data_IF_739885710839
#
_entry.id   IF_739885710839
#
_cell.length_a   1.000
_cell.length_b   1.000
_cell.length_c   1.000
_cell.angle_alpha   90.00
_cell.angle_beta   90.00
_cell.angle_gamma   90.00
#
_symmetry.space_group_name_H-M   'P 1'
#
loop_
_entity.id
_entity.type
_entity.pdbx_description
1 polymer ?
#
# COMPACT_ATOMS: atom_id res chain seq x y z
N UNK A 1 -9.99 -0.54 -22.66
CA UNK A 1 -8.49 -0.15 -21.28
C UNK A 1 -8.54 1.59 -21.72
N UNK A 2 -8.60 2.14 -20.60
CA UNK A 2 -8.46 3.64 -20.44
C UNK A 2 -6.65 4.05 -19.62
N UNK A 3 -5.75 2.86 -19.92
CA UNK A 3 -4.49 3.18 -19.55
C UNK A 3 -3.46 4.83 -20.20
N UNK A 4 -3.90 5.26 -21.59
CA UNK A 4 -3.25 6.21 -22.08
C UNK A 4 -3.27 7.72 -21.04
N UNK A 5 -4.91 7.54 -20.30
CA UNK A 5 -5.32 9.04 -19.51
C UNK A 5 -4.96 8.95 -17.88
N UNK A 6 -5.20 7.98 -17.43
CA UNK A 6 -4.55 7.67 -16.04
C UNK A 6 -4.06 8.34 -15.37
N UNK A 7 -2.79 8.91 -16.08
CA UNK A 7 -1.89 9.72 -15.72
C UNK A 7 -1.60 11.25 -15.76
N UNK A 8 -2.96 11.79 -16.93
CA UNK A 8 -3.01 13.25 -17.40
C UNK A 8 -4.50 14.00 -16.97
N UNK A 9 -4.74 13.64 -15.87
CA UNK A 9 -5.69 14.06 -14.91
C UNK A 9 -5.38 15.81 -14.56
N UNK A 10 -6.36 16.79 -14.76
CA UNK A 10 -5.58 18.20 -14.68
C UNK A 10 -5.02 18.77 -13.44
N UNK A 11 -5.68 17.93 -11.93
CA UNK A 11 -5.50 17.99 -10.80
C UNK A 11 -4.36 17.44 -9.78
N UNK A 12 -3.28 16.84 -10.84
CA UNK A 12 -1.89 15.82 -10.51
C UNK A 12 -1.77 16.41 -9.99
N UNK A 13 -1.10 16.37 -8.63
CA UNK A 13 -0.34 16.55 -7.32
C UNK A 13 1.31 16.57 -7.53
N UNK A 14 1.57 18.12 -7.99
CA UNK A 14 2.83 18.38 -8.36
C UNK A 14 3.75 19.16 -7.17
N UNK A 15 3.16 18.92 -6.09
CA UNK A 15 4.13 19.36 -4.87
C UNK A 15 3.73 18.77 -3.35
N UNK A 16 4.78 18.85 -2.94
CA UNK A 16 4.33 18.25 -1.18
C UNK A 16 2.90 19.41 -0.72
N UNK A 17 2.15 19.13 0.20
CA UNK A 17 1.27 19.95 0.72
C UNK A 17 0.99 19.79 2.23
N UNK A 18 1.44 20.74 3.29
CA UNK A 18 1.25 20.50 4.27
C UNK A 18 0.09 21.52 5.11
N UNK A 19 -0.41 20.97 6.19
CA UNK A 19 -1.51 21.91 7.12
C UNK A 19 -1.02 23.05 7.48
N UNK A 20 -1.31 24.38 7.44
CA UNK A 20 -0.32 25.41 7.76
C UNK A 20 -1.31 26.51 8.75
N UNK A 21 -0.95 27.13 9.50
CA UNK A 21 -1.49 28.09 9.77
C UNK A 21 -0.68 29.10 10.83
N UNK A 22 -0.68 30.50 10.48
CA UNK A 22 0.05 31.20 11.06
C UNK A 22 1.84 30.78 10.62
N UNK A 23 1.82 30.08 9.56
CA UNK A 23 3.65 29.69 8.77
C UNK A 23 3.96 28.91 9.84
N UNK A 24 2.85 27.92 10.33
CA UNK A 24 3.93 26.89 11.00
C UNK A 24 2.65 25.27 10.95
N UNK A 25 3.02 24.31 11.06
CA UNK A 25 2.59 23.21 10.93
C UNK A 25 1.17 23.27 12.34
N UNK A 26 -0.23 23.13 11.79
CA UNK A 26 -1.11 22.87 12.57
C UNK A 26 -2.06 21.55 11.89
N UNK A 27 -2.62 21.41 12.88
CA UNK A 27 -3.51 19.96 12.02
C UNK A 27 -4.91 20.71 11.88
N UNK A 28 -5.32 21.77 12.37
CA UNK A 28 -6.39 22.36 12.28
C UNK A 28 -6.32 23.47 10.46
N UNK A 29 -4.97 23.63 10.29
CA UNK A 29 -5.07 24.20 9.34
C UNK A 29 -5.02 24.22 7.82
N UNK A 30 -5.05 24.94 6.56
CA UNK A 30 -5.65 24.54 5.18
C UNK A 30 -3.93 24.23 4.66
N UNK A 31 -4.71 23.24 3.54
CA UNK A 31 -2.95 22.73 2.77
C UNK A 31 -2.42 24.19 1.65
N UNK A 32 -1.47 23.58 2.28
CA UNK A 32 -0.21 24.74 1.81
C UNK A 32 0.72 24.30 1.15
N UNK A 33 0.96 24.40 -0.35
CA UNK A 33 2.56 23.93 -1.06
C UNK A 33 3.98 24.41 -0.17
N UNK A 34 4.70 23.82 0.03
CA UNK A 34 5.76 23.32 0.75
C UNK A 34 7.14 22.64 -0.11
N UNK A 35 8.53 22.70 0.20
CA UNK A 35 9.44 22.33 -0.41
C UNK A 35 9.49 21.05 -0.08
N UNK A 36 10.19 19.85 -0.56
CA UNK A 36 10.49 18.21 0.09
C UNK A 36 11.34 18.17 0.94
N UNK A 37 12.39 19.36 1.20
CA UNK A 37 12.85 19.34 1.97
C UNK A 37 12.11 19.52 3.76
N UNK A 38 11.52 20.67 3.64
CA UNK A 38 10.23 21.01 5.12
C UNK A 38 9.67 19.98 4.98
N UNK A 39 8.96 19.61 3.72
CA UNK A 39 8.28 18.01 4.43
C UNK A 39 8.82 16.46 4.84
N UNK A 40 9.83 16.78 4.32
CA UNK A 40 11.15 15.46 5.41
C UNK A 40 11.83 15.79 6.72
N UNK A 41 11.57 17.03 6.71
CA UNK A 41 11.98 18.05 8.12
C UNK A 41 10.76 17.28 8.93
N UNK A 42 9.54 18.01 8.73
CA UNK A 42 8.31 17.99 9.47
C UNK A 42 7.90 16.43 9.87
N UNK A 43 8.28 15.47 8.61
CA UNK A 43 7.93 13.91 9.47
C UNK A 43 8.65 13.33 9.84
N UNK A 44 10.43 13.57 9.70
CA UNK A 44 11.41 13.18 10.47
C UNK A 44 11.41 14.04 11.76
N UNK A 45 11.11 14.92 12.36
CA UNK A 45 10.96 15.45 13.72
C UNK A 45 9.33 14.89 14.18
N UNK A 46 8.49 14.27 13.20
CA UNK A 46 7.07 13.65 14.14
C UNK A 46 7.69 12.40 14.14
N UNK A 47 8.32 11.57 13.18
CA UNK A 47 8.53 10.33 13.78
C UNK A 47 9.44 10.39 15.15
N UNK A 48 10.46 10.47 14.63
CA UNK A 48 12.06 10.83 16.15
C UNK A 48 11.23 11.14 17.36
N UNK A 49 10.14 12.12 17.54
CA UNK A 49 9.18 12.51 18.46
C UNK A 49 7.98 10.99 18.77
N UNK A 50 7.53 10.77 18.11
CA UNK A 50 6.77 9.16 18.73
C UNK A 50 7.63 8.38 18.72
N UNK A 51 8.98 7.76 18.14
CA UNK A 51 9.43 6.58 18.63
C UNK A 51 10.45 6.85 19.83
N UNK A 52 10.82 8.37 19.99
CA UNK A 52 11.54 8.22 21.59
C UNK A 52 10.35 8.51 22.72
N UNK A 53 8.94 9.01 22.53
CA UNK A 53 7.99 9.22 23.32
C UNK A 53 7.02 7.56 23.65
N UNK A 54 7.12 6.83 22.48
CA UNK A 54 6.06 5.77 22.53
C UNK A 54 6.55 4.33 22.15
N UNK A 55 8.09 4.09 21.62
CA UNK A 55 8.72 3.59 20.83
C UNK A 55 8.44 3.20 19.84
N UNK A 56 8.92 1.69 19.32
CA UNK A 56 8.51 1.39 17.72
C UNK A 56 7.17 0.91 17.40
N UNK A 57 6.37 0.87 17.94
CA UNK A 57 4.75 0.50 18.00
C UNK A 57 4.03 1.79 17.84
N UNK A 58 4.48 3.16 17.95
CA UNK A 58 3.65 3.67 17.59
C UNK A 58 3.89 4.56 16.17
N UNK A 59 4.62 4.29 15.36
CA UNK A 59 4.17 4.47 14.07
C UNK A 59 4.23 3.11 12.91
N UNK A 60 3.90 3.73 11.83
CA UNK A 60 3.30 3.02 11.16
C UNK A 60 3.05 3.15 9.34
N UNK A 61 2.85 2.55 8.95
CA UNK A 61 2.40 2.47 7.26
C UNK A 61 1.66 1.52 6.95
N UNK A 62 0.69 2.32 6.35
CA UNK A 62 -0.15 1.28 5.17
C UNK A 62 0.30 1.10 4.09
N UNK A 63 0.39 0.09 3.55
CA UNK A 63 1.43 -0.01 2.21
C UNK A 63 -0.21 -0.52 0.60
N UNK A 64 0.19 -0.60 0.08
CA UNK A 64 -0.44 -1.68 -1.48
C UNK A 64 0.09 -2.42 -1.84
N UNK A 65 -0.77 -3.47 -2.56
CA UNK A 65 -0.07 -4.38 -3.24
C UNK A 65 -0.07 -3.60 -4.91
N UNK A 66 -0.36 -2.55 -5.07
CA UNK A 66 -0.14 -1.94 -6.25
C UNK A 66 1.36 -0.86 -6.29
N UNK A 67 2.09 -1.13 -5.31
CA UNK A 67 3.48 -1.22 -5.26
C UNK A 67 4.31 -1.93 -6.34
N UNK A 68 5.45 -1.35 -6.79
CA UNK A 68 6.44 -2.18 -7.51
C UNK A 68 6.97 -3.06 -6.49
N UNK A 69 7.74 -4.30 -6.89
CA UNK A 69 8.30 -5.24 -5.70
C UNK A 69 9.32 -4.64 -5.01
N UNK A 70 10.51 -3.53 -5.59
CA UNK A 70 11.16 -2.82 -5.11
C UNK A 70 10.54 -2.09 -4.11
N UNK A 71 9.56 -0.70 -4.71
CA UNK A 71 8.92 -0.14 -3.21
C UNK A 71 8.41 -1.00 -2.09
N UNK A 72 7.59 -2.07 -2.37
CA UNK A 72 7.40 -3.07 -0.76
C UNK A 72 8.65 -3.52 -0.12
N UNK A 73 9.92 -4.06 -0.77
CA UNK A 73 10.69 -4.39 -0.20
C UNK A 73 11.61 -3.56 0.30
N UNK A 74 11.82 -2.49 -0.10
CA UNK A 74 12.23 -1.28 0.62
C UNK A 74 11.43 -0.50 1.66
N UNK A 75 10.00 -0.88 1.77
CA UNK A 75 9.54 -0.38 2.79
C UNK A 75 9.54 -1.51 4.06
N UNK A 76 8.85 -2.98 3.38
CA UNK A 76 9.50 -3.84 4.76
C UNK A 76 10.47 -3.52 5.26
N UNK A 77 12.29 -3.25 4.27
CA UNK A 77 13.16 -3.01 5.33
C UNK A 77 13.39 -1.78 6.32
N UNK A 78 12.97 -1.03 5.71
CA UNK A 78 12.58 0.76 6.68
C UNK A 78 11.83 0.45 7.56
N UNK A 79 10.87 -0.35 7.58
CA UNK A 79 9.96 -0.42 8.83
C UNK A 79 10.55 -1.68 9.71
N UNK A 80 10.78 -2.70 9.23
CA UNK A 80 10.94 -4.12 10.07
C UNK A 80 12.55 -4.36 10.27
N UNK A 81 13.46 -3.26 9.50
CA UNK A 81 14.78 -3.50 10.02
C UNK A 81 15.08 -1.87 10.35
N UNK A 82 15.17 -1.18 10.00
CA UNK A 82 14.79 -0.05 10.30
C UNK A 82 14.17 0.49 11.38
N UNK A 83 12.81 0.58 11.56
CA UNK A 83 12.37 1.23 12.64
C UNK A 83 12.50 0.34 13.99
N UNK A 84 12.14 -0.96 13.50
CA UNK A 84 12.31 -1.87 14.12
C UNK A 84 10.85 -2.22 14.26
N UNK A 85 9.99 -2.05 13.40
CA UNK A 85 8.57 -2.54 14.03
C UNK A 85 7.78 -3.23 13.05
N UNK A 86 6.96 -3.82 12.89
CA UNK A 86 5.89 -4.79 12.18
C UNK A 86 4.76 -4.05 11.66
N UNK A 87 4.27 -2.74 11.90
CA UNK A 87 3.24 -1.84 11.97
C UNK A 87 2.85 -1.53 10.27
N UNK A 88 3.02 -2.41 9.60
CA UNK A 88 3.04 -2.34 8.04
C UNK A 88 2.35 -3.74 7.82
N UNK A 89 1.33 -3.16 7.31
CA UNK A 89 -0.12 -4.01 6.43
C UNK A 89 -0.15 -3.53 5.27
N UNK A 90 -0.87 -4.14 4.17
CA UNK A 90 -0.78 -3.66 2.50
C UNK A 90 -2.50 -3.55 2.68
N UNK A 91 -3.21 -2.56 1.74
CA UNK A 91 -4.40 -2.78 1.34
C UNK A 91 -4.82 -4.57 0.85
N UNK A 92 -3.73 -4.76 0.69
CA UNK A 92 -4.09 -6.63 0.13
C UNK A 92 -4.92 -7.70 1.14
N UNK A 93 -4.57 -6.63 2.30
CA UNK A 93 -4.92 -7.16 3.52
C UNK A 93 -6.84 -7.53 3.44
N UNK A 94 -7.43 -6.79 2.96
CA UNK A 94 -8.86 -6.73 2.47
C UNK A 94 -9.48 -8.00 1.40
N UNK A 95 -8.23 -7.93 0.79
CA UNK A 95 -8.24 -8.81 -0.37
C UNK A 95 -8.08 -10.12 -0.19
N UNK A 96 -6.42 -10.60 -0.58
CA UNK A 96 -5.96 -11.84 -0.69
C UNK A 96 -5.86 -12.57 0.89
N UNK A 97 -5.65 -12.10 1.95
CA UNK A 97 -5.58 -12.45 3.58
C UNK A 97 -6.27 -13.74 3.60
N UNK A 98 -7.38 -13.83 3.36
CA UNK A 98 -8.03 -15.26 3.62
C UNK A 98 -7.36 -16.46 2.57
N UNK A 99 -7.40 -16.26 1.27
CA UNK A 99 -6.74 -17.07 0.44
C UNK A 99 -5.82 -16.85 0.83
N UNK A 100 -4.68 -16.51 1.49
CA UNK A 100 -3.12 -17.04 2.35
C UNK A 100 -3.16 -17.42 3.27
N UNK A 101 -4.13 -17.28 4.29
CA UNK A 101 -4.65 -18.15 5.17
C UNK A 101 -5.03 -19.52 4.80
N UNK A 102 -5.46 -19.68 3.80
CA UNK A 102 -6.02 -20.89 3.64
C UNK A 102 -5.23 -21.83 2.86
N UNK A 103 -4.17 -20.91 2.00
CA UNK A 103 -2.77 -22.01 1.10
C UNK A 103 -1.63 -22.09 2.42
N UNK A 104 -1.59 -21.46 2.90
CA UNK A 104 -0.42 -21.51 4.84
C UNK A 104 -0.83 -23.06 5.16
N UNK A 105 -2.35 -22.99 5.53
CA UNK A 105 -3.02 -24.26 6.26
C UNK A 105 -3.41 -25.22 5.48
N UNK A 106 -3.48 -25.25 3.83
CA UNK A 106 -3.02 -26.55 3.11
C UNK A 106 -2.52 -27.08 2.63
N UNK A 107 -1.42 -26.41 2.32
CA UNK A 107 -0.18 -26.80 1.50
C UNK A 107 0.83 -26.28 1.79
N UNK A 108 0.88 -25.20 2.82
CA UNK A 108 2.36 -24.77 3.88
C UNK A 108 2.65 -23.63 2.80
N UNK A 109 2.69 -23.29 1.81
CA UNK A 109 3.13 -22.38 0.43
C UNK A 109 1.80 -21.64 0.29
N UNK A 110 2.07 -20.55 -0.21
CA UNK A 110 1.40 -19.54 -0.87
C UNK A 110 1.04 -19.81 -2.31
N UNK A 111 -0.11 -18.78 -2.78
CA UNK A 111 -0.35 -18.88 -4.30
C UNK A 111 -1.08 -20.33 -4.58
N UNK A 112 -1.87 -20.25 -6.04
CA UNK A 112 -1.94 -21.02 -6.81
C UNK A 112 -1.37 -21.92 -7.63
N UNK A 113 -1.44 -23.61 -7.17
CA UNK A 113 -0.39 -24.64 -7.83
C UNK A 113 -0.53 -24.51 -9.87
N UNK A 114 -1.86 -24.12 -9.85
CA UNK A 114 -2.58 -23.80 -11.82
C UNK A 114 -1.67 -22.47 -12.27
N UNK A 115 -2.40 -22.57 -13.31
CA UNK A 115 -2.20 -21.35 -14.37
C UNK A 115 -3.39 -21.14 -15.31
N UNK A 116 -2.98 -20.10 -15.70
CA UNK A 116 -3.97 -19.54 -16.60
C UNK A 116 -4.20 -20.90 -18.38
N UNK A 117 -3.47 -21.44 -18.50
CA UNK A 117 -3.38 -22.63 -19.55
C UNK A 117 -4.73 -23.84 -18.96
N UNK A 118 -4.75 -23.31 -17.62
CA UNK A 118 -5.61 -24.76 -17.43
C UNK A 118 -7.32 -24.07 -18.01
N UNK A 119 -7.51 -22.68 -18.47
CA UNK A 119 -8.83 -22.18 -19.02
C UNK A 119 -8.94 -22.77 -20.61
N UNK A 120 -7.70 -23.31 -21.09
CA UNK A 120 -8.06 -23.53 -22.46
C UNK A 120 -8.41 -25.25 -22.51
N UNK A 121 -7.85 -26.16 -21.42
CA UNK A 121 -7.70 -27.83 -20.98
C UNK A 121 -9.25 -27.82 -20.02
N UNK A 122 -9.71 -27.41 -19.73
CA UNK A 122 -11.14 -27.32 -18.95
C UNK A 122 -12.59 -27.43 -19.41
N UNK A 123 -12.76 -28.88 -19.48
CA UNK A 123 -13.78 -29.11 -19.56
C UNK A 123 -15.72 -28.71 -18.75
N UNK A 124 -15.01 -28.35 -17.16
CA UNK A 124 -15.94 -27.12 -17.40
C UNK A 124 -15.90 -26.31 -15.78
N UNK A 125 -15.96 -25.10 -15.33
CA UNK A 125 -15.70 -23.95 -14.82
C UNK A 125 -17.02 -23.59 -14.02
N UNK A 126 -16.75 -23.62 -13.00
CA UNK A 126 -16.86 -23.29 -11.12
C UNK A 126 -16.88 -22.35 -11.16
N UNK A 127 -17.94 -21.09 -10.70
CA UNK A 127 -17.91 -19.81 -9.94
C UNK A 127 -18.21 -19.71 -8.65
N UNK A 128 -17.23 -19.88 -7.63
CA UNK A 128 -18.16 -19.77 -6.64
C UNK A 128 -18.30 -18.39 -6.23
N UNK A 129 -18.89 -17.10 -6.35
CA UNK A 129 -19.47 -15.98 -6.28
C UNK A 129 -18.27 -15.23 -6.94
N UNK A 130 -17.34 -15.57 -7.94
CA UNK A 130 -16.43 -14.75 -8.86
C UNK A 130 -17.42 -13.66 -10.01
N UNK A 131 -17.28 -12.85 -10.08
CA UNK A 131 -17.83 -12.04 -11.07
C UNK A 131 -16.19 -11.54 -12.09
N UNK A 132 -16.43 -12.70 -12.84
CA UNK A 132 -14.78 -12.81 -13.79
C UNK A 132 -15.47 -11.82 -14.93
N UNK A 133 -16.75 -11.44 -15.49
CA UNK A 133 -16.93 -10.81 -16.51
C UNK A 133 -16.43 -8.92 -16.08
N UNK A 134 -16.70 -8.99 -15.31
CA UNK A 134 -16.07 -7.42 -14.74
C UNK A 134 -14.58 -7.12 -14.00
N UNK A 135 -14.55 -8.50 -13.14
CA UNK A 135 -13.22 -8.24 -12.46
C UNK A 135 -11.91 -8.70 -12.97
N UNK A 136 -12.47 -10.08 -14.07
CA UNK A 136 -11.38 -10.23 -14.57
C UNK A 136 -11.42 -10.79 -16.35
N UNK A 137 -11.49 -9.34 -17.34
CA UNK A 137 -12.20 -9.54 -18.28
C UNK A 137 -11.73 -10.11 -19.11
N UNK A 138 -10.10 -10.49 -19.51
CA UNK A 138 -8.98 -11.05 -19.92
C UNK A 138 -9.07 -12.71 -19.48
#
# INVERSE_FOLDING_TARGET
>A
YFLTKIMYGEDRLTKPLLRMKNGKFDKNGDFTPISWDDAFKIMAEKWKAAIKDHGPASVGMFGSGQWTIWEGYAAAKLMKAGFRTNNIDPNARHCMASAVGGFIRAFGIDEPMGCYDDLEHADAFVLWGANMAEMHPI
#
